data_IF_049302252852
#
_entry.id   IF_049302252852
#
_cell.length_a   1.000
_cell.length_b   1.000
_cell.length_c   1.000
_cell.angle_alpha   90.00
_cell.angle_beta   90.00
_cell.angle_gamma   90.00
#
_symmetry.space_group_name_H-M   'P 1'
#
loop_
_entity.id
_entity.type
_entity.pdbx_description
1 polymer ?
#
# COMPACT_ATOMS: atom_id res chain seq x y z
N UNK A 1 -11.80 -6.82 34.20
CA UNK A 1 -11.79 -5.56 34.52
C UNK A 1 -10.66 -5.35 33.84
N UNK A 2 -10.44 -3.81 32.97
CA UNK A 2 -9.50 -3.84 32.25
C UNK A 2 -9.30 -2.64 33.56
N UNK A 3 -7.72 -2.60 34.26
CA UNK A 3 -7.21 -1.75 34.94
C UNK A 3 -7.23 -0.67 33.88
N UNK A 4 -7.49 0.60 34.88
CA UNK A 4 -6.99 1.62 33.79
C UNK A 4 -6.11 2.46 34.10
N UNK A 5 -5.39 1.88 32.41
CA UNK A 5 -3.99 2.26 32.51
C UNK A 5 -3.94 3.70 32.41
N UNK A 6 -2.95 4.41 33.24
CA UNK A 6 -2.25 5.19 33.20
C UNK A 6 -2.22 5.88 31.42
N UNK A 7 -2.68 7.44 31.51
CA UNK A 7 -2.51 8.04 30.44
C UNK A 7 -0.57 7.49 29.35
N UNK A 8 -0.76 7.22 28.24
CA UNK A 8 0.59 7.39 27.85
C UNK A 8 0.95 8.60 27.57
N UNK A 9 2.67 9.01 28.67
CA UNK A 9 3.19 9.79 28.43
C UNK A 9 3.85 9.88 27.38
N UNK A 10 4.56 11.10 26.39
CA UNK A 10 5.76 10.78 25.40
C UNK A 10 5.29 10.31 23.97
N UNK A 11 4.21 10.34 24.12
CA UNK A 11 3.53 10.29 22.60
C UNK A 11 4.08 10.33 21.60
N UNK A 12 4.72 10.08 20.71
CA UNK A 12 5.17 10.03 19.56
C UNK A 12 5.03 8.80 18.47
N UNK A 13 4.30 9.27 17.53
CA UNK A 13 4.12 8.61 15.80
C UNK A 13 5.13 9.03 14.53
N UNK A 14 5.79 8.56 13.82
CA UNK A 14 6.30 8.69 12.45
C UNK A 14 6.34 7.93 11.42
N UNK A 15 5.99 7.88 10.14
CA UNK A 15 6.35 7.56 8.92
C UNK A 15 7.66 8.29 8.83
N UNK A 16 8.78 7.27 8.72
CA UNK A 16 10.08 8.08 7.90
C UNK A 16 10.26 7.05 6.55
N UNK A 17 10.22 8.19 5.49
CA UNK A 17 9.86 8.21 4.20
C UNK A 17 11.43 7.47 3.41
N UNK A 18 12.56 8.29 4.39
CA UNK A 18 13.50 7.84 4.03
C UNK A 18 13.86 6.52 3.97
N UNK A 19 13.31 5.72 4.96
CA UNK A 19 13.66 4.76 4.95
C UNK A 19 12.70 3.38 5.14
N UNK A 20 11.20 4.15 4.88
CA UNK A 20 10.22 3.58 4.35
C UNK A 20 9.89 2.49 5.98
N UNK A 21 10.19 2.96 7.31
CA UNK A 21 9.74 2.31 8.28
C UNK A 21 8.65 3.18 9.28
N UNK A 22 7.77 2.87 9.91
CA UNK A 22 6.63 3.53 10.51
C UNK A 22 7.12 2.80 12.24
N UNK A 23 6.61 3.92 13.36
CA UNK A 23 6.77 3.47 14.07
C UNK A 23 5.86 5.03 15.34
N UNK A 24 6.01 4.05 16.58
CA UNK A 24 5.34 4.35 17.55
C UNK A 24 6.39 4.70 19.00
N UNK A 25 6.28 5.30 19.65
CA UNK A 25 6.61 5.65 20.86
C UNK A 25 5.89 5.77 22.43
N UNK A 26 5.71 5.57 22.96
CA UNK A 26 5.50 6.48 24.40
C UNK A 26 5.35 5.73 25.63
N UNK A 27 5.57 5.90 26.69
CA UNK A 27 5.87 5.70 28.23
C UNK A 27 4.37 5.76 29.00
N UNK A 28 4.63 4.78 29.69
CA UNK A 28 3.84 3.95 30.55
C UNK A 28 4.60 3.87 32.03
N UNK A 29 4.17 4.56 32.81
CA UNK A 29 4.83 4.43 34.21
C UNK A 29 6.34 4.88 33.98
N UNK A 30 6.91 3.70 34.49
CA UNK A 30 9.06 3.42 34.21
C UNK A 30 9.25 2.92 32.83
N UNK A 31 8.13 2.37 32.15
CA UNK A 31 8.20 1.61 30.81
C UNK A 31 7.93 2.47 29.50
N UNK A 32 9.04 2.24 28.46
CA UNK A 32 8.85 2.82 27.59
C UNK A 32 8.84 2.09 26.85
N UNK A 33 7.53 2.01 25.81
CA UNK A 33 7.38 0.72 24.66
C UNK A 33 7.80 1.67 23.60
N UNK A 34 8.32 0.68 22.51
CA UNK A 34 8.43 1.11 21.11
C UNK A 34 8.22 -0.22 20.12
N UNK A 35 7.48 0.58 18.69
CA UNK A 35 6.93 -0.38 17.75
C UNK A 35 7.33 -0.12 16.38
N UNK A 36 7.81 -0.58 15.83
CA UNK A 36 8.62 -0.27 14.44
C UNK A 36 8.01 -1.00 13.35
N UNK A 37 7.63 -1.17 12.36
CA UNK A 37 7.02 -1.62 11.49
C UNK A 37 7.28 -1.12 10.09
N UNK A 38 7.50 -2.58 8.89
CA UNK A 38 7.80 -1.94 7.49
C UNK A 38 7.36 -3.15 6.86
N UNK A 39 6.76 -2.61 5.74
CA UNK A 39 6.68 -3.85 4.70
C UNK A 39 7.57 -3.95 3.75
N UNK A 40 8.32 -5.43 3.51
CA UNK A 40 9.40 -5.67 2.97
C UNK A 40 9.25 -6.39 2.11
N UNK A 41 9.64 -5.44 0.52
CA UNK A 41 9.34 -6.14 -0.82
C UNK A 41 10.53 -7.45 -1.23
N UNK A 42 11.71 -6.97 -0.25
CA UNK A 42 12.43 -8.11 -0.55
C UNK A 42 12.07 -10.21 0.26
N UNK A 43 11.58 -9.83 1.14
CA UNK A 43 11.15 -11.12 2.14
C UNK A 43 9.37 -10.92 1.55
N UNK A 44 8.76 -10.32 0.79
CA UNK A 44 7.50 -10.09 0.97
C UNK A 44 6.62 -9.77 2.04
N UNK A 45 6.50 -9.94 3.05
CA UNK A 45 6.02 -9.92 4.14
C UNK A 45 6.28 -8.72 5.25
N UNK A 46 5.26 -8.06 5.93
CA UNK A 46 4.93 -7.47 7.16
C UNK A 46 5.59 -7.44 8.18
N UNK A 47 6.87 -6.68 8.62
CA UNK A 47 7.29 -7.17 9.91
C UNK A 47 7.00 -5.82 11.04
N UNK A 48 7.17 -6.24 12.12
CA UNK A 48 6.62 -5.84 13.50
C UNK A 48 7.66 -6.31 14.60
N UNK A 49 8.92 -5.04 14.63
CA UNK A 49 9.56 -5.42 16.24
C UNK A 49 8.68 -4.47 17.09
N UNK A 50 8.45 -4.87 18.09
CA UNK A 50 7.84 -4.50 19.60
C UNK A 50 8.81 -4.61 20.64
N UNK A 51 8.90 -3.52 21.51
CA UNK A 51 9.93 -3.38 22.41
C UNK A 51 9.66 -2.78 23.95
N UNK A 52 9.95 -3.15 24.52
CA UNK A 52 9.70 -2.29 26.00
C UNK A 52 11.19 -2.15 26.36
N UNK A 53 11.50 -1.07 27.23
CA UNK A 53 12.78 -1.01 27.92
C UNK A 53 12.59 -1.79 29.04
N UNK A 54 11.66 -2.12 29.64
CA UNK A 54 11.78 -2.58 31.00
C UNK A 54 11.72 -4.84 30.79
N UNK A 55 12.51 -5.16 31.19
CA UNK A 55 12.27 -6.61 31.05
C UNK A 55 10.43 -7.36 31.82
N UNK A 56 10.48 -8.60 30.81
CA UNK A 56 9.17 -9.17 30.95
C UNK A 56 7.58 -7.68 31.44
N UNK A 57 7.63 -6.20 31.15
CA UNK A 57 7.15 -5.47 30.80
C UNK A 57 6.07 -5.81 29.56
N UNK A 58 6.61 -6.28 28.34
CA UNK A 58 5.96 -6.38 27.40
C UNK A 58 4.86 -7.64 27.26
N UNK A 59 3.38 -7.20 27.31
CA UNK A 59 2.44 -7.96 27.13
C UNK A 59 1.46 -7.72 26.07
N UNK A 60 1.00 -8.63 25.51
CA UNK A 60 -0.19 -8.20 24.30
C UNK A 60 -0.74 -9.48 23.85
N UNK A 61 -2.33 -9.13 23.42
CA UNK A 61 -2.63 -10.12 22.49
C UNK A 61 -3.15 -9.36 21.09
N UNK A 62 -2.60 -10.69 20.20
CA UNK A 62 -2.78 -10.49 18.34
C UNK A 62 -4.09 -10.89 18.05
N UNK A 63 -4.69 -10.47 17.69
CA UNK A 63 -5.89 -10.94 16.84
C UNK A 63 -5.63 -9.73 15.22
N UNK A 64 -6.45 -11.04 14.22
CA UNK A 64 -6.17 -10.60 12.81
C UNK A 64 -8.04 -10.49 12.20
N UNK A 65 -8.79 -9.61 12.51
CA UNK A 65 -10.74 -9.27 12.35
C UNK A 65 -10.22 -8.78 10.96
N UNK A 66 -11.47 -8.63 10.31
CA UNK A 66 -12.32 -8.12 8.86
C UNK A 66 -13.16 -6.55 9.61
N UNK A 67 -12.70 -6.23 10.65
CA UNK A 67 -14.05 -5.36 11.13
C UNK A 67 -14.90 -6.02 11.93
N UNK A 68 -15.43 -4.59 12.40
CA UNK A 68 -16.88 -4.67 13.88
C UNK A 68 -18.32 -5.09 13.14
N UNK A 69 -18.63 -5.40 12.21
CA UNK A 69 -19.56 -5.25 11.39
C UNK A 69 -20.30 -6.90 10.95
N UNK A 70 -19.28 -7.44 11.29
CA UNK A 70 -19.54 -8.97 10.71
C UNK A 70 -20.96 -9.75 11.02
N UNK A 71 -21.83 -9.47 10.24
CA UNK A 71 -22.77 -11.11 10.45
C UNK A 71 -21.72 -12.09 9.22
N UNK A 72 -22.12 -13.04 10.17
CA UNK A 72 -21.72 -14.98 9.38
C UNK A 72 -22.09 -14.39 7.98
N UNK A 73 -22.67 -13.55 6.94
CA UNK A 73 -23.34 -13.97 5.62
C UNK A 73 -21.73 -12.81 4.81
N UNK A 74 -21.23 -12.20 5.56
CA UNK A 74 -19.94 -11.57 4.89
C UNK A 74 -18.50 -12.72 4.81
N UNK A 75 -18.51 -13.54 5.92
CA UNK A 75 -17.50 -14.40 5.88
C UNK A 75 -17.30 -15.86 4.57
N UNK A 76 -18.20 -15.70 3.62
CA UNK A 76 -18.47 -16.54 2.61
C UNK A 76 -18.90 -15.74 1.78
N UNK A 77 -18.33 -16.03 0.66
CA UNK A 77 -19.49 -15.54 -1.28
C UNK A 77 -19.07 -16.71 -1.36
N UNK A 78 -20.23 -17.00 -2.36
CA UNK A 78 -20.71 -17.99 -3.12
C UNK A 78 -20.94 -17.43 -4.31
N UNK A 79 -20.49 -18.35 -5.21
CA UNK A 79 -21.12 -17.85 -6.67
C UNK A 79 -22.10 -17.87 -6.88
N UNK A 80 -22.59 -16.87 -7.53
CA UNK A 80 -24.05 -16.67 -8.37
C UNK A 80 -23.63 -17.08 -9.54
N UNK A 81 -24.43 -18.64 -10.02
CA UNK A 81 -24.24 -19.14 -10.97
C UNK A 81 -22.65 -19.32 -11.91
N UNK A 82 -22.88 -19.29 -13.16
CA UNK A 82 -21.26 -20.36 -14.27
C UNK A 82 -20.14 -19.11 -14.46
N UNK A 83 -20.93 -17.43 -14.33
CA UNK A 83 -20.19 -16.34 -14.44
C UNK A 83 -19.60 -15.84 -13.20
N UNK A 84 -19.88 -16.04 -12.38
CA UNK A 84 -18.69 -15.43 -10.58
C UNK A 84 -17.50 -16.14 -10.47
N UNK A 85 -16.38 -15.16 -10.69
CA UNK A 85 -15.28 -15.45 -10.42
C UNK A 85 -15.06 -15.36 -8.94
N UNK A 86 -14.87 -16.23 -7.60
CA UNK A 86 -14.57 -16.69 -6.47
C UNK A 86 -13.15 -16.02 -5.77
N UNK A 87 -12.75 -15.14 -5.55
CA UNK A 87 -11.56 -14.98 -4.77
C UNK A 87 -11.26 -15.34 -3.47
N UNK A 88 -10.43 -16.17 -2.94
CA UNK A 88 -10.52 -17.16 -1.81
C UNK A 88 -9.19 -15.60 -1.37
N UNK A 89 -8.89 -15.57 -0.34
CA UNK A 89 -7.54 -15.79 0.72
C UNK A 89 -7.95 -16.45 2.03
N UNK A 90 -6.54 -15.99 2.03
CA UNK A 90 -5.88 -16.54 3.64
C UNK A 90 -4.82 -15.44 4.66
N UNK A 91 -4.88 -14.79 5.47
CA UNK A 91 -4.11 -13.86 6.47
C UNK A 91 -3.53 -14.53 7.49
N UNK A 92 -2.36 -14.41 7.74
CA UNK A 92 -1.89 -14.83 9.04
C UNK A 92 -0.46 -14.26 9.32
N UNK A 93 -0.73 -14.64 11.26
CA UNK A 93 0.49 -13.69 11.57
C UNK A 93 1.29 -15.15 12.17
N UNK A 94 2.77 -15.01 12.50
CA UNK A 94 3.76 -15.32 13.58
C UNK A 94 4.86 -14.55 14.46
N UNK A 95 4.32 -15.11 15.41
CA UNK A 95 5.20 -14.29 16.78
C UNK A 95 6.78 -15.13 16.64
N UNK A 96 7.69 -14.84 16.35
CA UNK A 96 9.28 -15.24 16.63
C UNK A 96 9.40 -15.27 18.42
N UNK A 97 9.71 -16.08 18.54
CA UNK A 97 10.18 -16.00 20.23
C UNK A 97 10.89 -15.55 20.41
N UNK A 98 10.98 -14.85 21.42
CA UNK A 98 11.99 -13.38 22.70
C UNK A 98 13.51 -14.03 22.56
N UNK A 99 14.26 -13.25 22.41
CA UNK A 99 15.86 -13.35 22.71
C UNK A 99 15.97 -13.53 24.35
N UNK A 100 14.62 -13.35 24.90
CA UNK A 100 14.53 -13.19 26.34
C UNK A 100 14.32 -11.79 27.25
N UNK A 101 14.75 -10.87 26.45
CA UNK A 101 15.08 -9.45 26.96
C UNK A 101 13.83 -8.88 25.59
N UNK A 102 12.92 -8.00 26.16
CA UNK A 102 12.91 -6.53 26.50
C UNK A 102 11.89 -6.28 24.67
N UNK A 103 11.69 -7.34 23.94
CA UNK A 103 11.47 -7.27 22.39
C UNK A 103 11.06 -8.55 21.93
N UNK A 104 10.12 -8.54 20.81
CA UNK A 104 9.18 -9.17 20.32
C UNK A 104 9.32 -9.26 18.95
N UNK A 105 9.28 -10.36 17.41
CA UNK A 105 8.81 -10.06 16.02
C UNK A 105 7.50 -10.62 16.19
N UNK A 106 6.70 -9.50 14.97
CA UNK A 106 5.95 -10.39 14.53
C UNK A 106 5.86 -9.86 13.09
N UNK A 107 5.16 -11.55 12.16
CA UNK A 107 5.19 -11.47 10.91
C UNK A 107 4.30 -11.07 10.37
N UNK A 108 3.52 -10.96 9.52
CA UNK A 108 2.29 -10.98 8.55
C UNK A 108 2.44 -11.65 7.71
N UNK A 109 1.85 -12.43 7.15
CA UNK A 109 1.58 -12.19 5.39
C UNK A 109 -0.12 -12.69 4.87
N UNK A 110 -0.34 -12.69 3.94
CA UNK A 110 -1.35 -12.72 3.01
C UNK A 110 -1.72 -12.86 1.67
N UNK A 111 -2.27 -14.08 1.29
CA UNK A 111 -2.69 -14.16 0.17
C UNK A 111 -3.56 -14.68 -0.61
N UNK A 112 -4.03 -14.36 -2.13
CA UNK A 112 -4.94 -14.96 -2.62
C UNK A 112 -5.08 -15.35 -3.45
N UNK A 113 -6.44 -16.32 -4.32
CA UNK A 113 -6.19 -17.35 -5.16
C UNK A 113 -5.99 -16.40 -6.69
N UNK A 114 -5.74 -15.38 -6.49
CA UNK A 114 -5.29 -14.28 -8.06
C UNK A 114 -3.48 -14.39 -7.60
N UNK A 115 -2.95 -15.30 -6.79
CA UNK A 115 -1.51 -15.34 -6.90
C UNK A 115 -1.03 -16.30 -6.40
N UNK A 116 -1.95 -17.36 -5.54
CA UNK A 116 -1.10 -18.92 -5.13
C UNK A 116 -2.69 -19.48 -5.20
N UNK A 117 -2.32 -20.69 -6.08
CA UNK A 117 -3.51 -22.08 -5.78
C UNK A 117 -4.28 -21.94 -4.34
N UNK A 118 -3.24 -22.47 -3.46
CA UNK A 118 -3.38 -23.03 -1.91
C UNK A 118 -3.26 -20.96 -1.14
N UNK A 119 -3.86 -20.37 -1.12
CA UNK A 119 -2.92 -18.85 -0.66
C UNK A 119 -2.72 -19.42 1.48
N UNK A 120 -3.57 -20.39 1.84
CA UNK A 120 -3.19 -21.16 3.06
C UNK A 120 -2.18 -21.69 3.08
N UNK A 121 -1.59 -22.59 2.62
CA UNK A 121 -0.15 -23.02 2.34
C UNK A 121 0.91 -22.37 1.86
N UNK A 122 0.42 -21.24 1.60
CA UNK A 122 1.59 -20.19 1.54
C UNK A 122 2.03 -19.71 2.20
N UNK A 123 0.90 -18.78 2.90
CA UNK A 123 0.74 -18.52 4.14
C UNK A 123 1.53 -19.23 5.16
N UNK A 124 1.54 -20.59 5.11
CA UNK A 124 1.45 -21.38 6.24
C UNK A 124 3.43 -21.02 6.11
N UNK A 125 3.54 -21.41 4.80
CA UNK A 125 5.34 -22.12 4.39
C UNK A 125 5.62 -20.46 4.93
N UNK A 126 5.56 -19.10 4.19
CA UNK A 126 6.56 -18.33 4.34
C UNK A 126 6.35 -17.95 5.71
N UNK A 127 5.05 -17.62 6.69
CA UNK A 127 5.67 -17.37 8.28
C UNK A 127 6.66 -18.52 8.65
N UNK A 128 6.57 -19.84 8.40
CA UNK A 128 7.25 -20.94 9.00
C UNK A 128 8.99 -20.97 8.27
N UNK A 129 8.90 -20.14 7.47
CA UNK A 129 10.50 -19.53 6.96
C UNK A 129 11.31 -18.31 7.70
N UNK A 130 10.16 -17.40 8.15
CA UNK A 130 10.25 -16.32 9.17
C UNK A 130 11.20 -16.52 9.97
N UNK A 131 12.65 -15.88 10.14
CA UNK A 131 13.79 -16.11 10.65
C UNK A 131 13.49 -15.57 12.28
N UNK A 132 14.06 -15.77 13.09
CA UNK A 132 14.22 -15.99 14.67
C UNK A 132 14.72 -14.23 15.15
N UNK A 133 14.95 -13.81 15.73
CA UNK A 133 14.99 -12.27 16.08
C UNK A 133 16.55 -11.91 15.74
N UNK A 134 17.40 -12.28 15.55
CA UNK A 134 19.06 -12.21 15.34
C UNK A 134 18.56 -11.73 13.74
N UNK A 135 17.94 -12.15 13.02
CA UNK A 135 17.56 -12.25 11.91
C UNK A 135 16.99 -10.53 11.04
N UNK A 136 16.23 -9.81 12.56
CA UNK A 136 15.48 -8.83 12.29
C UNK A 136 16.43 -7.55 11.80
N UNK A 137 17.69 -6.94 11.91
CA UNK A 137 18.59 -6.23 11.51
C UNK A 137 18.85 -6.53 10.39
N UNK A 138 18.84 -7.63 9.43
CA UNK A 138 18.99 -8.05 8.23
C UNK A 138 18.35 -7.64 7.61
N UNK A 139 16.91 -8.40 8.25
CA UNK A 139 15.81 -8.29 7.53
C UNK A 139 15.14 -6.27 7.26
N UNK A 140 15.53 -5.25 8.34
CA UNK A 140 15.51 -4.48 8.45
C UNK A 140 16.64 -3.53 7.39
N UNK A 141 17.65 -3.67 7.54
CA UNK A 141 19.17 -3.73 6.47
C UNK A 141 18.68 -3.62 4.76
N UNK A 142 17.83 -5.25 4.45
CA UNK A 142 17.58 -5.81 3.37
C UNK A 142 16.27 -5.17 2.86
N UNK A 143 15.39 -4.36 3.71
CA UNK A 143 14.11 -3.51 3.48
C UNK A 143 15.12 -2.02 2.71
N UNK A 144 15.32 -1.70 3.88
CA UNK A 144 16.13 0.09 3.49
C UNK A 144 16.93 -0.16 2.43
N UNK A 145 17.67 -1.33 2.51
CA UNK A 145 18.85 -1.08 0.71
C UNK A 145 18.06 -1.04 -0.56
N UNK A 146 16.89 -2.16 -0.40
CA UNK A 146 15.86 -2.44 -1.41
C UNK A 146 15.32 -0.69 -1.59
N UNK A 147 14.82 -0.19 -0.23
CA UNK A 147 13.62 0.99 -0.95
C UNK A 147 14.68 1.76 -1.75
N UNK A 148 15.58 2.34 -0.69
CA UNK A 148 16.84 3.80 -0.82
C UNK A 148 17.18 3.44 -2.14
N UNK A 149 17.53 2.07 -2.89
CA UNK A 149 17.87 1.63 -4.48
C UNK A 149 16.74 2.68 -5.42
N UNK A 150 15.73 2.42 -5.03
CA UNK A 150 14.64 3.78 -5.70
C UNK A 150 14.20 5.32 -5.17
N UNK A 151 14.38 5.06 -3.94
CA UNK A 151 14.31 6.99 -2.86
C UNK A 151 15.00 7.20 -3.72
N UNK A 152 16.43 7.05 -3.41
CA UNK A 152 17.64 8.01 -3.13
C UNK A 152 18.47 8.45 -4.46
N UNK A 153 17.22 8.07 -5.27
CA UNK A 153 17.71 8.18 -6.99
C UNK A 153 17.01 9.70 -7.27
N UNK A 154 16.48 10.77 -6.93
CA UNK A 154 16.41 12.18 -6.77
C UNK A 154 16.35 12.85 -5.51
N UNK A 155 16.14 13.82 -5.16
CA UNK A 155 16.62 14.74 -4.02
C UNK A 155 15.72 16.04 -4.33
N UNK A 156 14.65 16.73 -3.51
CA UNK A 156 14.70 18.19 -4.10
C UNK A 156 15.17 19.05 -2.81
N UNK A 157 15.91 19.63 -2.55
CA UNK A 157 16.21 20.77 -2.06
C UNK A 157 15.37 22.61 -2.20
N UNK A 158 14.50 22.51 -1.77
CA UNK A 158 14.21 23.93 -1.36
C UNK A 158 14.20 24.98 -0.51
N UNK A 159 15.38 24.47 0.33
CA UNK A 159 15.96 25.27 1.26
C UNK A 159 15.70 24.72 2.92
N UNK A 160 16.22 25.29 3.98
CA UNK A 160 16.26 24.81 5.29
C UNK A 160 15.15 25.71 5.99
N UNK A 161 13.76 24.40 6.23
CA UNK A 161 12.91 25.25 7.54
C UNK A 161 13.73 25.57 8.61
N UNK A 162 12.86 26.90 9.25
CA UNK A 162 13.09 27.70 10.41
C UNK A 162 13.08 25.82 11.87
N UNK A 163 13.90 26.26 12.96
CA UNK A 163 13.94 25.68 13.93
C UNK A 163 12.30 25.54 14.37
N UNK A 164 11.72 26.39 14.72
CA UNK A 164 10.58 26.28 15.13
C UNK A 164 9.88 25.90 14.30
N UNK A 165 9.79 25.82 12.82
CA UNK A 165 9.07 25.01 11.67
C UNK A 165 9.50 23.12 12.52
N UNK A 166 10.32 23.15 12.33
CA UNK A 166 11.24 21.82 12.94
C UNK A 166 10.91 21.19 13.70
N UNK A 167 10.58 22.11 15.08
CA UNK A 167 10.21 21.72 16.42
C UNK A 167 8.13 21.43 16.54
N UNK A 168 7.71 21.27 15.40
CA UNK A 168 6.19 21.51 14.84
C UNK A 168 6.11 19.81 14.70
N UNK A 169 4.95 19.20 14.46
CA UNK A 169 4.16 18.04 14.47
C UNK A 169 4.01 18.62 12.80
N UNK A 170 3.42 17.46 11.65
CA UNK A 170 3.80 17.88 10.51
C UNK A 170 2.52 17.88 10.22
N UNK A 171 0.99 17.98 10.81
CA UNK A 171 -0.33 18.58 10.44
C UNK A 171 -0.40 20.04 10.99
N UNK A 172 0.20 20.41 12.17
CA UNK A 172 1.01 22.32 12.47
C UNK A 172 1.63 22.95 11.22
N UNK A 173 2.61 22.18 10.79
CA UNK A 173 3.20 22.60 9.38
C UNK A 173 2.27 23.13 8.34
N UNK A 174 1.84 21.49 7.80
CA UNK A 174 0.86 21.59 6.55
C UNK A 174 -0.25 22.94 7.06
N UNK A 175 -0.88 22.83 7.98
CA UNK A 175 -1.93 24.15 8.53
C UNK A 175 -1.23 25.49 8.10
N UNK A 176 0.08 25.64 8.57
CA UNK A 176 0.96 26.81 8.68
C UNK A 176 1.72 27.76 7.42
N UNK A 177 1.13 26.12 6.38
CA UNK A 177 1.86 26.44 5.06
C UNK A 177 0.87 27.98 4.03
N UNK A 178 -0.27 27.87 4.60
CA UNK A 178 -0.85 29.00 4.41
C UNK A 178 -0.46 30.38 4.75
N UNK A 179 0.18 30.33 6.01
CA UNK A 179 0.56 31.92 6.14
C UNK A 179 2.18 32.12 5.62
N UNK A 180 3.13 31.17 6.13
CA UNK A 180 4.33 31.10 5.88
C UNK A 180 5.11 29.74 5.17
N UNK A 181 5.70 30.19 3.84
CA UNK A 181 6.62 29.30 3.21
C UNK A 181 7.80 28.05 4.03
N UNK A 182 7.32 27.11 3.66
CA UNK A 182 8.23 25.26 4.83
C UNK A 182 8.70 25.31 3.70
N UNK A 183 9.79 25.25 3.66
CA UNK A 183 10.85 24.27 2.45
C UNK A 183 11.42 23.24 2.48
N UNK A 184 11.30 22.32 3.81
CA UNK A 184 11.41 20.63 3.76
C UNK A 184 10.17 20.03 4.24
N UNK A 185 8.67 20.16 4.28
CA UNK A 185 7.60 20.06 4.14
C UNK A 185 7.07 20.22 2.96
N UNK A 186 7.65 21.13 1.89
CA UNK A 186 6.91 21.05 0.49
C UNK A 186 8.24 20.09 -0.03
N UNK A 187 9.47 19.84 0.02
CA UNK A 187 10.07 18.84 -0.07
C UNK A 187 9.90 17.80 -0.01
N UNK A 188 9.44 17.06 1.68
CA UNK A 188 8.96 16.02 1.87
C UNK A 188 7.26 15.65 1.29
N UNK A 189 6.28 16.51 0.92
CA UNK A 189 5.71 16.36 0.28
C UNK A 189 5.34 15.93 -1.39
N UNK A 190 6.64 16.37 -1.74
CA UNK A 190 7.03 15.53 -3.48
C UNK A 190 7.65 14.34 -2.92
N UNK A 191 8.71 14.34 -2.12
CA UNK A 191 8.94 12.66 -2.01
C UNK A 191 7.85 12.08 -1.31
N UNK A 192 6.85 12.39 -0.45
CA UNK A 192 5.46 11.57 -0.18
C UNK A 192 5.02 10.55 -1.42
N UNK A 193 5.06 11.51 -2.70
CA UNK A 193 4.47 10.65 -4.22
C UNK A 193 5.40 9.69 -4.38
N UNK A 194 7.08 10.06 -4.16
CA UNK A 194 8.02 9.12 -4.67
C UNK A 194 7.63 7.68 -3.44
N UNK A 195 7.44 7.95 -2.39
CA UNK A 195 6.98 7.06 -1.47
C UNK A 195 6.05 5.92 -1.64
N UNK A 196 4.99 6.96 -2.65
CA UNK A 196 3.31 5.74 -2.47
C UNK A 196 3.91 4.80 -3.78
N UNK A 197 3.97 5.63 -4.26
CA UNK A 197 4.55 4.92 -5.74
C UNK A 197 5.21 3.87 -5.91
N UNK A 198 6.21 4.15 -5.05
CA UNK A 198 7.30 3.35 -4.57
C UNK A 198 6.56 1.41 -3.55
N UNK A 199 5.67 2.36 -2.71
CA UNK A 199 5.18 1.34 -1.74
C UNK A 199 3.97 0.48 -2.36
N UNK A 200 3.14 1.15 -3.51
CA UNK A 200 2.21 0.43 -4.31
C UNK A 200 2.24 -0.19 -5.61
N UNK A 201 3.75 0.19 -6.67
CA UNK A 201 3.61 -0.15 -7.79
C UNK A 201 4.79 -0.87 -8.58
N UNK A 202 5.69 -1.89 -7.52
CA UNK A 202 6.66 -3.04 -7.20
C UNK A 202 6.58 -3.70 -8.13
N UNK A 203 7.17 -4.57 -9.07
CA UNK A 203 7.41 -5.15 -9.83
C UNK A 203 6.12 -6.66 -9.30
N UNK A 204 5.66 -7.13 -10.53
CA UNK A 204 4.36 -8.07 -9.67
C UNK A 204 3.52 -7.26 -9.03
N UNK A 205 3.75 -6.22 -8.70
CA UNK A 205 2.06 -5.63 -8.02
C UNK A 205 0.83 -5.61 -9.03
N UNK A 206 0.03 -5.17 -8.81
CA UNK A 206 -1.21 -4.36 -9.86
C UNK A 206 -0.63 -3.15 -9.60
N UNK A 207 -1.55 -2.15 -10.22
CA UNK A 207 -1.15 -0.91 -10.60
C UNK A 207 -1.76 0.10 -9.50
N UNK A 208 -0.90 0.85 -8.62
CA UNK A 208 -1.51 2.23 -7.81
C UNK A 208 -3.62 2.34 -7.97
N UNK A 209 -4.42 1.81 -7.28
CA UNK A 209 -5.60 2.16 -7.13
C UNK A 209 -6.02 3.48 -7.15
N UNK A 210 -7.95 4.16 -7.03
CA UNK A 210 -7.97 5.43 -6.35
C UNK A 210 -6.93 5.56 -4.86
N UNK A 211 -6.95 4.69 -4.58
CA UNK A 211 -6.55 4.60 -3.04
C UNK A 211 -4.56 4.11 -3.08
N UNK A 212 -4.37 3.62 -3.63
CA UNK A 212 -3.02 2.95 -3.79
C UNK A 212 -3.19 1.95 -3.85
N UNK A 213 -3.17 1.04 -2.55
CA UNK A 213 -3.71 -0.19 -1.77
C UNK A 213 -3.95 -0.03 -0.59
N UNK A 214 -4.56 1.07 0.09
CA UNK A 214 -5.06 1.20 1.40
C UNK A 214 -6.28 1.71 1.31
N UNK A 215 -7.55 0.67 2.12
CA UNK A 215 -8.62 0.87 1.70
C UNK A 215 -9.08 -0.10 2.90
N UNK A 216 -10.16 0.60 3.54
CA UNK A 216 -10.62 0.00 4.77
C UNK A 216 -12.21 -0.20 4.40
N UNK A 217 -12.67 -0.20 3.04
CA UNK A 217 -14.30 -0.20 3.03
C UNK A 217 -14.86 -1.53 1.88
N UNK A 218 -15.30 -2.41 2.41
CA UNK A 218 -16.10 -3.06 1.63
C UNK A 218 -16.56 -2.66 0.42
N UNK A 219 -17.00 -1.40 0.29
CA UNK A 219 -17.60 -0.49 -0.75
C UNK A 219 -17.32 0.60 -1.00
N UNK A 220 -16.15 0.71 -1.02
CA UNK A 220 -15.13 2.02 -0.87
C UNK A 220 -15.75 3.33 -2.10
N UNK A 221 -15.34 4.13 -2.42
CA UNK A 221 -15.89 5.46 -3.57
C UNK A 221 -15.03 4.85 -4.29
N UNK A 222 -16.43 5.21 -5.40
CA UNK A 222 -15.85 4.51 -6.98
C UNK A 222 -15.37 3.49 -7.04
N UNK A 223 -15.61 2.89 -5.83
CA UNK A 223 -14.89 0.94 -6.24
C UNK A 223 -13.10 0.69 -5.60
N UNK A 224 -12.87 2.49 -5.33
CA UNK A 224 -11.22 1.76 -5.38
C UNK A 224 -10.90 1.62 -6.73
N UNK A 225 -11.62 1.78 -7.78
CA UNK A 225 -10.92 1.13 -8.94
C UNK A 225 -9.77 1.92 -9.97
N UNK A 226 -9.79 1.38 -11.04
CA UNK A 226 -8.97 2.50 -11.93
C UNK A 226 -10.14 3.13 -12.80
N UNK A 227 -9.85 4.00 -12.32
CA UNK A 227 -10.64 5.29 -13.43
C UNK A 227 -9.71 6.31 -14.72
N UNK A 228 -9.65 5.25 -15.82
CA UNK A 228 -8.25 5.92 -16.93
C UNK A 228 -8.90 6.68 -17.58
N UNK A 229 -9.46 7.91 -17.35
CA UNK A 229 -9.24 9.05 -17.62
C UNK A 229 -9.41 10.27 -17.09
N UNK A 230 -8.67 9.81 -16.71
CA UNK A 230 -7.42 11.14 -15.77
C UNK A 230 -6.55 10.12 -14.26
N UNK A 231 -7.61 9.38 -13.55
CA UNK A 231 -7.02 9.35 -12.19
C UNK A 231 -5.39 8.19 -12.48
N UNK A 232 -5.68 7.12 -13.12
CA UNK A 232 -4.60 6.34 -13.14
C UNK A 232 -3.79 7.07 -13.97
N UNK A 233 -3.63 7.43 -14.84
CA UNK A 233 -3.11 8.67 -15.94
C UNK A 233 -2.17 9.26 -14.48
N UNK A 234 -2.84 9.83 -13.68
CA UNK A 234 -1.92 10.91 -12.58
C UNK A 234 -0.88 10.44 -11.59
N UNK A 235 -1.54 8.86 -11.68
CA UNK A 235 -0.91 7.52 -10.59
C UNK A 235 0.63 7.43 -10.81
N UNK A 236 0.81 7.53 -12.42
CA UNK A 236 1.94 7.37 -13.18
C UNK A 236 3.00 8.37 -13.52
N UNK A 237 2.31 9.75 -13.66
CA UNK A 237 2.87 10.94 -13.98
C UNK A 237 4.15 11.07 -13.27
N UNK A 238 4.56 10.71 -12.05
CA UNK A 238 5.25 11.07 -11.30
C UNK A 238 6.69 9.47 -11.67
N UNK A 239 6.78 8.26 -12.35
CA UNK A 239 7.21 7.30 -12.09
C UNK A 239 8.31 7.95 -13.22
N UNK A 240 8.20 8.37 -14.36
CA UNK A 240 9.59 8.60 -15.38
C UNK A 240 10.45 10.25 -14.85
N UNK A 241 9.70 10.97 -14.82
CA UNK A 241 10.26 12.32 -14.20
C UNK A 241 11.33 12.76 -13.07
N UNK A 242 10.59 11.30 -12.28
CA UNK A 242 11.39 11.04 -10.82
C UNK A 242 12.26 10.22 -10.90
N UNK A 243 12.38 9.62 -11.85
CA UNK A 243 13.72 8.02 -11.98
C UNK A 243 13.11 6.97 -11.61
N UNK A 244 11.98 6.51 -11.47
CA UNK A 244 11.21 5.26 -10.95
C UNK A 244 10.37 4.49 -12.29
N UNK A 245 11.15 5.14 -13.64
CA UNK A 245 10.40 3.43 -14.58
C UNK A 245 10.15 2.40 -14.46
N UNK A 246 10.99 1.68 -13.59
CA UNK A 246 10.38 0.05 -13.11
C UNK A 246 9.33 -0.12 -12.32
N UNK A 247 8.73 0.56 -11.80
CA UNK A 247 7.65 0.87 -11.43
C UNK A 247 6.36 1.09 -12.16
N UNK A 248 6.29 1.60 -13.46
CA UNK A 248 5.33 1.15 -14.61
C UNK A 248 4.93 -0.31 -14.88
N UNK A 249 5.65 -1.15 -14.69
CA UNK A 249 5.95 -2.53 -14.97
C UNK A 249 4.11 -2.68 -14.74
N UNK A 250 3.64 -2.62 -13.62
CA UNK A 250 2.29 -3.20 -13.46
C UNK A 250 0.98 -2.49 -14.30
N UNK A 251 1.57 -1.01 -14.57
CA UNK A 251 0.48 -0.39 -15.53
C UNK A 251 0.35 -1.21 -16.83
N UNK A 252 2.09 -1.30 -17.36
CA UNK A 252 2.19 -1.97 -18.84
C UNK A 252 1.35 -3.55 -19.04
N UNK A 253 0.98 -4.46 -17.82
CA UNK A 253 0.56 -5.55 -17.45
C UNK A 253 -0.69 -5.57 -17.64
N UNK A 254 -1.41 -4.15 -16.79
CA UNK A 254 -3.14 -4.01 -17.48
C UNK A 254 -3.39 -3.50 -18.20
N UNK A 255 -2.42 -2.44 -19.12
CA UNK A 255 -2.60 -2.48 -20.83
C UNK A 255 -2.95 -3.55 -21.59
N UNK A 256 -2.07 -4.32 -21.20
CA UNK A 256 -1.44 -5.39 -22.16
C UNK A 256 -2.73 -6.79 -22.09
N UNK A 257 -3.52 -6.79 -20.81
CA UNK A 257 -4.54 -7.23 -20.50
C UNK A 257 -5.89 -6.69 -21.13
N UNK A 258 -6.19 -5.09 -21.03
CA UNK A 258 -6.57 -4.51 -21.67
C UNK A 258 -7.24 -4.18 -23.25
N UNK A 259 -5.66 -4.58 -23.62
CA UNK A 259 -5.98 -4.54 -25.03
C UNK A 259 -6.39 -6.00 -25.21
N UNK A 260 -6.38 -7.08 -25.05
CA UNK A 260 -6.74 -8.26 -25.58
C UNK A 260 -8.34 -8.36 -24.87
N UNK A 261 -8.76 -8.10 -24.00
CA UNK A 261 -10.81 -7.89 -23.77
C UNK A 261 -11.04 -6.68 -24.76
N UNK A 262 -10.53 -5.26 -24.78
CA UNK A 262 -10.59 -4.17 -25.53
C UNK A 262 -10.89 -4.41 -26.93
N UNK A 263 -10.14 -5.63 -27.31
CA UNK A 263 -11.21 -6.46 -28.90
C UNK A 263 -11.92 -6.44 -29.08
N UNK A 264 -12.51 -7.35 -28.09
CA UNK A 264 -13.91 -7.59 -27.98
C UNK A 264 -14.93 -6.38 -27.99
N UNK A 265 -15.01 -5.88 -27.20
CA UNK A 265 -15.70 -4.39 -26.91
C UNK A 265 -15.68 -3.33 -27.95
N UNK A 266 -14.76 -3.69 -28.63
CA UNK A 266 -14.58 -2.68 -29.73
C UNK A 266 -15.25 -3.03 -31.34
N UNK A 267 -15.33 -4.69 -31.06
CA UNK A 267 -15.77 -5.54 -32.44
C UNK A 267 -17.42 -5.06 -31.69
N UNK A 268 -18.03 -5.83 -30.64
CA UNK A 268 -19.50 -6.19 -30.26
C UNK A 268 -20.37 -4.47 -30.07
N UNK A 269 -19.95 -3.54 -29.64
CA UNK A 269 -20.58 -2.31 -29.51
C UNK A 269 -19.86 -1.54 -30.69
N UNK A 270 -19.14 -0.89 -31.36
CA UNK A 270 -18.74 -0.59 -32.66
C UNK A 270 -18.69 -1.14 -33.86
N UNK A 271 -18.34 -2.08 -33.91
CA UNK A 271 -18.14 -3.73 -35.18
C UNK A 271 -16.50 -2.87 -35.72
N UNK A 272 -15.92 -2.18 -34.84
CA UNK A 272 -14.51 -1.59 -35.04
C UNK A 272 -13.38 -2.53 -35.07
N UNK A 273 -12.42 -2.89 -35.85
CA UNK A 273 -11.27 -3.14 -35.20
C UNK A 273 -10.61 -2.59 -34.44
N UNK A 274 -9.15 -3.01 -33.88
CA UNK A 274 -8.20 -2.52 -32.68
C UNK A 274 -8.76 -2.75 -31.30
N UNK A 275 -8.60 -2.25 -30.34
CA UNK A 275 -9.09 -2.25 -28.94
C UNK A 275 -9.47 -1.06 -28.17
N UNK A 276 -10.59 -1.24 -27.63
CA UNK A 276 -10.40 0.27 -26.78
C UNK A 276 -10.93 0.07 -25.41
N UNK A 277 -11.67 1.43 -24.62
CA UNK A 277 -11.73 0.61 -23.02
C UNK A 277 -12.23 2.34 -22.74
N UNK A 278 -13.65 2.45 -21.96
CA UNK A 278 -14.05 3.80 -21.75
C UNK A 278 -13.39 4.20 -20.24
N UNK A 279 -14.21 4.83 -19.56
CA UNK A 279 -13.42 5.29 -18.40
C UNK A 279 -13.28 4.47 -16.86
N UNK A 280 -13.14 3.57 -17.17
CA UNK A 280 -13.30 2.75 -15.79
C UNK A 280 -12.78 1.42 -16.24
N UNK A 281 -11.69 0.88 -15.61
CA UNK A 281 -11.54 -1.03 -15.46
C UNK A 281 -11.14 -1.28 -14.22
N UNK A 282 -10.69 -2.43 -13.71
CA UNK A 282 -10.92 -3.12 -12.14
C UNK A 282 -9.45 -3.86 -12.55
N UNK A 283 -9.39 -5.02 -11.67
CA UNK A 283 -8.46 -6.18 -11.89
C UNK A 283 -8.84 -7.22 -12.54
N UNK A 284 -9.44 -7.02 -13.21
CA UNK A 284 -10.09 -8.09 -14.17
C UNK A 284 -9.71 -7.39 -15.56
N UNK A 285 -9.60 -5.90 -15.85
CA UNK A 285 -9.45 -5.73 -17.20
C UNK A 285 -10.79 -5.32 -17.87
N UNK A 286 -11.66 -5.67 -17.53
CA UNK A 286 -12.56 -4.93 -17.84
C UNK A 286 -12.70 -3.75 -18.71
N UNK A 287 -12.93 -3.52 -20.19
CA UNK A 287 -13.12 -2.13 -21.10
C UNK A 287 -14.64 -1.81 -21.32
N UNK A 288 -15.20 -2.57 -21.28
CA UNK A 288 -17.35 -2.02 -21.26
C UNK A 288 -17.12 -0.81 -20.15
N UNK A 289 -18.59 -0.35 -20.76
CA UNK A 289 -19.00 1.23 -19.78
C UNK A 289 -18.90 1.13 -18.42
N UNK A 290 -18.66 1.73 -17.88
CA UNK A 290 -19.20 0.92 -16.10
C UNK A 290 -20.58 2.14 -15.54
N UNK A 291 -20.73 1.85 -14.67
CA UNK A 291 -21.84 2.96 -13.90
C UNK A 291 -23.00 3.61 -14.63
N UNK A 292 -23.80 4.35 -14.43
CA UNK A 292 -25.15 4.56 -14.99
C UNK A 292 -25.07 6.05 -15.53
N UNK A 293 -24.29 6.83 -15.51
CA UNK A 293 -24.59 8.34 -15.72
C UNK A 293 -23.44 8.66 -17.01
N UNK A 294 -24.65 8.59 -17.63
CA UNK A 294 -24.58 8.92 -19.29
C UNK A 294 -23.55 9.86 -19.45
N UNK A 295 -23.56 10.99 -19.01
CA UNK A 295 -22.30 11.56 -19.74
C UNK A 295 -20.87 11.59 -19.26
N UNK A 296 -20.48 10.54 -18.31
CA UNK A 296 -19.28 10.21 -17.82
C UNK A 296 -18.79 9.07 -18.55
N UNK A 297 -19.94 7.45 -18.71
CA UNK A 297 -20.13 6.55 -18.62
C UNK A 297 -19.52 5.96 -20.39
N UNK A 298 -19.92 6.89 -21.11
CA UNK A 298 -19.70 6.54 -22.68
C UNK A 298 -18.57 7.91 -23.15
N UNK A 299 -17.13 7.36 -22.76
CA UNK A 299 -15.91 8.09 -22.87
C UNK A 299 -14.79 6.97 -23.65
N UNK A 300 -14.96 6.83 -24.75
CA UNK A 300 -14.24 5.39 -25.29
C UNK A 300 -13.08 5.80 -25.67
N UNK A 301 -12.14 6.84 -24.72
CA UNK A 301 -10.65 7.07 -25.24
C UNK A 301 -9.39 6.76 -24.05
N UNK A 302 -10.31 5.97 -22.99
CA UNK A 302 -9.37 5.40 -21.82
C UNK A 302 -8.03 4.78 -22.43
N UNK A 303 -8.26 3.58 -23.17
CA UNK A 303 -6.88 2.86 -23.23
C UNK A 303 -6.24 3.51 -24.36
N UNK A 304 -6.93 4.63 -25.09
CA UNK A 304 -5.96 5.03 -25.86
C UNK A 304 -5.30 6.39 -25.08
N UNK A 305 -5.44 7.05 -23.75
CA UNK A 305 -4.60 7.57 -23.10
C UNK A 305 -3.63 6.90 -22.76
N UNK A 306 -4.19 5.91 -21.80
CA UNK A 306 -2.85 4.94 -21.54
C UNK A 306 -2.11 4.48 -22.44
N UNK A 307 -2.18 4.53 -23.32
CA UNK A 307 -1.45 4.02 -24.43
C UNK A 307 -0.25 4.89 -24.80
N UNK A 308 -0.71 6.43 -24.67
CA UNK A 308 0.33 7.51 -24.78
C UNK A 308 1.21 7.60 -23.25
N UNK A 309 1.16 7.35 -22.29
CA UNK A 309 1.51 6.78 -20.93
C UNK A 309 2.91 5.98 -21.40
N UNK A 310 2.35 4.46 -21.98
CA UNK A 310 3.59 4.02 -22.87
C UNK A 310 4.65 4.56 -24.10
N UNK A 311 3.97 5.12 -24.80
CA UNK A 311 4.76 5.84 -25.73
C UNK A 311 6.32 6.79 -24.87
N UNK A 312 5.41 7.32 -24.07
CA UNK A 312 6.23 8.43 -23.04
C UNK A 312 7.75 7.62 -22.71
N UNK A 313 7.43 6.41 -22.65
CA UNK A 313 8.49 5.21 -21.61
C UNK A 313 9.29 4.43 -22.43
#
# INVERSE_FOLDING_TARGET
MDSEGESPENYQRWLNIVDATIGVSYQSGNTTYTREFFASEPTGMVIAKLEANVEGSLSFHLHLDRGTGLNRWEDSSEPLGGDTIPIGFSAGAKIASTDGDVSTLVFFQSWTTCRKLDPRAAVVEQLAAAADGKAYKKMRQMHVDDYQALFNRTSLDLGVSTSAQRNMTTDARLTNLTSAFDPEIVATYFDFGRYLLIATSRLGALPPNLQGIWNSDFDPQWGSKYTININLEMNYWPSLITNLIELTTPLQELIHCMHTNGTEVARQMFNASGAMAHHNTDIWADCAPQDNYFSSTFWPSGLGWLAIQLLDQ
#
